data_IF_327521543495
#
_entry.id   IF_327521543495
#
_cell.length_a   1.000
_cell.length_b   1.000
_cell.length_c   1.000
_cell.angle_alpha   90.00
_cell.angle_beta   90.00
_cell.angle_gamma   90.00
#
_symmetry.space_group_name_H-M   'P 1'
#
loop_
_entity.id
_entity.type
_entity.pdbx_description
1 polymer ?
#
# COMPACT_ATOMS: atom_id res chain seq x y z
N UNK A 1 3.60 16.06 34.02
CA UNK A 1 1.68 15.70 33.43
C UNK A 1 1.26 17.15 32.39
N UNK A 2 1.79 16.70 31.42
CA UNK A 2 1.22 17.72 30.25
C UNK A 2 1.23 17.13 29.09
N UNK A 3 -0.44 16.68 28.56
CA UNK A 3 -1.33 16.61 27.84
C UNK A 3 -0.58 17.40 26.27
N UNK A 4 -0.06 16.79 25.74
CA UNK A 4 -0.14 17.38 24.30
C UNK A 4 -0.98 17.17 23.54
N UNK A 5 -2.43 17.80 23.72
CA UNK A 5 -3.34 17.91 22.80
C UNK A 5 -3.02 18.85 21.74
N UNK A 6 -2.62 18.48 20.59
CA UNK A 6 -2.72 19.01 19.65
C UNK A 6 -4.15 19.41 18.88
N UNK A 7 -4.42 20.30 19.58
CA UNK A 7 -5.44 20.83 18.87
C UNK A 7 -4.98 21.33 17.35
N UNK A 8 -5.23 20.32 16.37
CA UNK A 8 -5.05 20.84 14.70
C UNK A 8 -6.46 21.06 15.05
N UNK A 9 -6.76 22.27 14.22
CA UNK A 9 -8.40 22.06 13.52
C UNK A 9 -8.67 21.51 12.45
N UNK A 10 -9.70 20.38 12.62
CA UNK A 10 -9.81 19.14 11.99
C UNK A 10 -10.66 19.79 10.92
N UNK A 11 -9.57 20.22 10.00
CA UNK A 11 -10.16 20.09 8.73
C UNK A 11 -10.27 18.85 7.81
N UNK A 12 -11.49 18.41 6.90
CA UNK A 12 -12.09 17.16 6.46
C UNK A 12 -11.02 17.60 4.93
N UNK A 13 -10.66 16.49 4.93
CA UNK A 13 -10.22 16.12 3.69
C UNK A 13 -10.94 15.22 2.68
N UNK A 14 -11.00 16.51 2.03
CA UNK A 14 -12.64 15.84 0.54
C UNK A 14 -11.80 15.56 -0.64
N UNK A 15 -12.55 14.67 -1.82
CA UNK A 15 -12.11 14.70 -2.99
C UNK A 15 -12.27 15.35 -3.50
N UNK A 16 -11.50 16.03 -5.13
CA UNK A 16 -12.10 17.24 -5.79
C UNK A 16 -13.44 17.44 -6.06
N UNK A 17 -14.07 16.14 -6.35
CA UNK A 17 -15.35 16.93 -6.72
C UNK A 17 -16.69 17.18 -5.54
N UNK A 18 -16.45 17.41 -4.12
CA UNK A 18 -16.94 17.66 -2.93
C UNK A 18 -17.29 18.97 -3.28
N UNK A 19 -18.30 19.86 -3.62
CA UNK A 19 -18.82 21.00 -3.64
C UNK A 19 -19.26 21.52 -1.91
N UNK A 20 -19.29 20.58 -0.64
CA UNK A 20 -19.43 20.79 0.70
C UNK A 20 -21.07 20.95 0.48
N UNK A 21 -21.41 20.63 1.80
CA UNK A 21 -22.98 20.19 2.36
C UNK A 21 -23.11 21.50 3.18
N UNK A 22 -24.51 21.69 3.31
CA UNK A 22 -24.46 22.65 3.82
C UNK A 22 -24.81 22.97 5.46
N UNK A 23 -23.76 22.61 6.26
CA UNK A 23 -23.29 22.18 7.52
C UNK A 23 -23.86 23.50 8.21
N UNK A 24 -24.79 23.94 9.47
CA UNK A 24 -24.97 24.92 10.24
C UNK A 24 -23.62 25.57 10.66
N UNK A 25 -23.54 26.75 10.57
CA UNK A 25 -22.52 27.72 11.08
C UNK A 25 -21.51 27.30 11.69
N UNK A 26 -22.37 26.73 13.36
CA UNK A 26 -21.56 25.62 14.64
C UNK A 26 -21.00 24.88 14.23
N UNK A 27 -20.78 24.59 13.00
CA UNK A 27 -20.22 23.06 12.84
C UNK A 27 -19.13 22.76 11.39
N UNK A 28 -19.31 24.30 10.76
CA UNK A 28 -18.52 24.65 9.60
C UNK A 28 -16.63 24.19 9.43
N UNK A 29 -16.95 22.85 9.48
CA UNK A 29 -15.47 22.10 9.59
C UNK A 29 -14.38 23.08 8.05
N UNK A 30 -13.27 23.30 8.31
CA UNK A 30 -12.39 23.34 6.80
C UNK A 30 -12.25 22.53 6.12
N UNK A 31 -12.81 22.55 4.79
CA UNK A 31 -12.72 21.72 3.86
C UNK A 31 -11.42 22.06 3.17
N UNK A 32 -10.60 20.82 3.18
CA UNK A 32 -9.67 21.08 2.07
C UNK A 32 -9.80 19.80 0.86
N UNK A 33 -9.55 20.06 -0.26
CA UNK A 33 -10.26 19.54 -1.58
C UNK A 33 -8.99 19.22 -2.25
N UNK A 34 -8.45 17.60 -2.56
CA UNK A 34 -7.62 17.35 -3.82
C UNK A 34 -7.25 18.25 -4.84
N UNK A 35 -5.92 18.84 -4.50
CA UNK A 35 -5.40 20.11 -5.67
C UNK A 35 -5.38 21.09 -4.99
N UNK A 36 -5.65 21.75 -3.74
CA UNK A 36 -5.75 22.83 -3.00
C UNK A 36 -4.19 22.96 -3.08
N UNK A 37 -3.51 24.24 -3.96
CA UNK A 37 -2.32 24.62 -3.71
C UNK A 37 -2.43 25.86 -2.51
N UNK A 38 -3.79 26.51 -2.37
CA UNK A 38 -3.20 28.13 -1.16
C UNK A 38 -3.61 27.34 -0.05
N UNK A 39 -3.31 27.70 1.17
CA UNK A 39 -4.01 27.93 2.77
C UNK A 39 -3.52 26.32 2.71
N UNK A 40 -2.66 25.55 2.95
CA UNK A 40 -2.35 23.49 3.00
C UNK A 40 -1.16 24.16 3.89
N UNK A 41 -1.31 23.43 5.00
CA UNK A 41 -0.16 23.07 6.17
C UNK A 41 1.02 22.20 5.51
N UNK A 42 2.24 22.06 5.52
CA UNK A 42 2.69 20.98 5.15
C UNK A 42 2.06 19.68 5.93
N UNK A 43 1.63 19.72 6.96
CA UNK A 43 1.10 18.75 7.60
C UNK A 43 -0.32 18.08 6.80
N UNK A 44 -1.25 18.59 6.43
CA UNK A 44 -2.10 18.87 5.52
C UNK A 44 -1.98 18.25 4.12
N UNK A 45 -0.53 18.88 3.85
CA UNK A 45 0.01 18.43 2.32
C UNK A 45 0.68 17.08 2.49
N UNK A 46 1.33 16.35 3.66
CA UNK A 46 1.11 15.06 3.80
C UNK A 46 0.20 14.00 3.95
N UNK A 47 -0.74 14.74 4.48
CA UNK A 47 -1.83 13.74 4.50
C UNK A 47 -2.68 13.26 3.28
N UNK A 48 -2.33 14.71 2.17
CA UNK A 48 -2.79 14.88 1.18
C UNK A 48 -2.18 13.89 -0.16
N UNK A 49 -0.44 13.56 0.06
CA UNK A 49 0.37 12.62 -0.45
C UNK A 49 0.16 11.13 -0.24
N UNK A 50 -0.36 10.92 1.23
CA UNK A 50 -0.48 9.87 1.53
C UNK A 50 -1.91 9.29 0.64
N UNK A 51 -2.81 10.20 1.00
CA UNK A 51 -3.90 9.69 -0.07
C UNK A 51 -3.96 9.48 -1.36
N UNK A 52 -3.13 10.22 -2.14
CA UNK A 52 -3.07 9.92 -3.55
C UNK A 52 -1.99 9.16 -4.30
N UNK A 53 -1.35 8.49 -2.98
CA UNK A 53 -1.02 6.91 -3.38
C UNK A 53 -1.73 5.85 -2.75
N UNK A 54 -2.56 6.19 -2.28
CA UNK A 54 -3.76 4.87 -1.89
C UNK A 54 -4.95 4.89 -3.27
N UNK A 55 -5.26 6.46 -3.16
CA UNK A 55 -6.55 6.26 -3.81
C UNK A 55 -6.63 5.32 -5.42
N UNK A 56 -5.00 4.66 -6.25
CA UNK A 56 -4.69 4.13 -7.26
C UNK A 56 -5.00 2.37 -6.77
N UNK A 57 -4.37 2.07 -5.30
CA UNK A 57 -4.37 0.86 -4.52
C UNK A 57 -5.97 0.67 -4.71
N UNK A 58 -6.70 1.85 -3.70
CA UNK A 58 -8.31 1.55 -3.85
C UNK A 58 -9.14 1.00 -4.93
N UNK A 59 -9.11 1.89 -6.10
CA UNK A 59 -9.09 1.62 -7.39
C UNK A 59 -8.66 0.63 -8.00
N UNK A 60 -7.71 -0.05 -8.14
CA UNK A 60 -7.47 -1.44 -8.49
C UNK A 60 -7.80 -2.35 -7.57
N UNK A 61 -8.55 -2.22 -6.16
CA UNK A 61 -8.91 -3.00 -5.34
C UNK A 61 -10.23 -3.29 -5.79
N UNK A 62 -11.16 -2.25 -5.80
CA UNK A 62 -12.56 -2.13 -6.86
C UNK A 62 -12.46 -3.21 -8.36
N UNK A 63 -11.76 -2.95 -8.90
CA UNK A 63 -11.77 -3.18 -10.50
C UNK A 63 -11.52 -4.87 -10.48
N UNK A 64 -10.30 -4.81 -9.98
CA UNK A 64 -9.58 -6.00 -10.30
C UNK A 64 -9.72 -7.35 -9.31
N UNK A 65 -10.49 -7.32 -7.61
CA UNK A 65 -10.59 -7.58 -6.95
C UNK A 65 -11.71 -8.34 -6.56
N UNK A 66 -12.38 -8.33 -7.62
CA UNK A 66 -13.90 -8.49 -7.36
C UNK A 66 -14.55 -8.05 -6.33
N UNK A 67 -14.32 -6.74 -5.43
CA UNK A 67 -15.14 -6.22 -4.57
C UNK A 67 -16.26 -5.68 -5.06
N UNK A 68 -16.43 -5.59 -6.66
CA UNK A 68 -17.53 -5.16 -6.80
C UNK A 68 -18.60 -6.51 -7.06
N UNK A 69 -18.50 -7.83 -6.78
CA UNK A 69 -18.94 -8.90 -6.58
C UNK A 69 -18.89 -9.53 -5.62
N UNK A 70 -20.14 -9.16 -4.51
CA UNK A 70 -19.92 -9.43 -3.29
C UNK A 70 -21.48 -10.50 -3.36
N UNK A 71 -21.31 -11.54 -3.74
CA UNK A 71 -22.17 -12.80 -3.12
C UNK A 71 -22.55 -12.77 -1.93
N UNK A 72 -22.26 -12.47 -0.78
CA UNK A 72 -22.96 -12.73 0.28
C UNK A 72 -23.72 -11.47 0.83
N UNK A 73 -25.03 -12.06 0.99
CA UNK A 73 -26.35 -10.97 1.50
C UNK A 73 -25.85 -10.03 2.37
N UNK A 74 -26.45 -8.79 2.03
CA UNK A 74 -26.25 -7.84 3.12
C UNK A 74 -25.15 -7.20 3.46
N UNK A 75 -25.09 -6.03 4.36
CA UNK A 75 -24.01 -4.99 4.93
C UNK A 75 -23.02 -5.94 5.71
N UNK A 76 -23.45 -6.98 6.09
CA UNK A 76 -21.96 -7.78 6.77
C UNK A 76 -21.35 -8.36 5.54
N UNK A 77 -21.81 -9.28 4.75
CA UNK A 77 -21.42 -9.44 3.54
C UNK A 77 -19.98 -8.73 2.87
N UNK A 78 -20.78 -7.17 2.91
CA UNK A 78 -20.38 -5.97 2.24
C UNK A 78 -18.80 -5.87 2.57
N UNK A 79 -18.98 -5.57 4.34
CA UNK A 79 -17.98 -5.35 4.78
C UNK A 79 -17.09 -6.41 5.23
N UNK A 80 -17.27 -8.29 5.12
CA UNK A 80 -16.23 -9.08 5.10
C UNK A 80 -15.53 -8.93 3.56
N UNK A 81 -16.41 -8.70 2.94
CA UNK A 81 -15.81 -8.25 0.98
C UNK A 81 -14.60 -7.96 1.17
N UNK A 82 -14.66 -6.60 1.43
CA UNK A 82 -13.84 -5.55 1.60
C UNK A 82 -12.75 -5.85 2.40
N UNK A 83 -13.21 -6.33 3.30
CA UNK A 83 -11.61 -6.82 4.58
C UNK A 83 -10.85 -8.29 3.48
N UNK A 84 -11.34 -8.52 3.41
CA UNK A 84 -10.89 -10.11 2.48
C UNK A 84 -10.21 -9.36 1.23
N UNK A 85 -10.88 -8.74 0.33
CA UNK A 85 -10.48 -7.74 -0.38
C UNK A 85 -9.11 -7.41 -0.27
N UNK A 86 -8.83 -6.46 0.42
CA UNK A 86 -7.58 -6.50 0.98
C UNK A 86 -6.60 -6.24 1.67
N UNK A 87 -7.49 -7.87 2.13
CA UNK A 87 -6.35 -8.84 2.64
C UNK A 87 -5.50 -9.72 1.67
N UNK A 88 -6.16 -9.75 0.77
CA UNK A 88 -5.38 -10.35 -0.37
C UNK A 88 -4.47 -9.67 -1.58
N UNK A 89 -4.54 -8.29 -1.19
CA UNK A 89 -3.64 -7.71 -1.82
C UNK A 89 -2.19 -7.46 -1.02
N UNK A 90 -2.55 -7.41 0.02
CA UNK A 90 -1.51 -7.36 1.03
C UNK A 90 -0.63 -8.84 1.21
N UNK A 91 -1.34 -10.32 1.05
CA UNK A 91 -0.63 -11.25 0.66
C UNK A 91 -0.26 -11.53 -0.79
N UNK A 92 -0.36 -10.84 -2.05
CA UNK A 92 -0.12 -10.88 -3.13
C UNK A 92 0.80 -9.96 -3.13
N UNK A 93 0.90 -9.17 -2.58
CA UNK A 93 2.46 -8.38 -2.44
C UNK A 93 3.35 -8.83 -1.63
N UNK A 94 3.05 -9.65 -0.29
CA UNK A 94 4.06 -10.79 0.65
C UNK A 94 4.73 -11.76 -0.68
N UNK A 95 3.64 -12.25 -0.94
CA UNK A 95 4.05 -13.44 -2.16
C UNK A 95 4.90 -13.34 -2.98
N UNK A 96 4.75 -11.84 -3.56
CA UNK A 96 6.03 -11.65 -4.89
C UNK A 96 7.31 -11.10 -4.51
N UNK A 97 7.36 -10.80 -2.98
CA UNK A 97 8.64 -10.45 -2.37
C UNK A 97 9.75 -11.62 -1.91
N UNK A 98 8.18 -12.95 -1.33
CA UNK A 98 8.91 -14.21 -1.06
C UNK A 98 9.72 -14.84 -3.14
N UNK A 99 8.57 -14.29 -3.96
CA UNK A 99 9.19 -15.15 -4.62
C UNK A 99 10.51 -14.67 -5.71
N UNK A 100 10.81 -13.68 -5.53
CA UNK A 100 12.07 -12.64 -5.80
C UNK A 100 12.70 -12.62 -4.78
N UNK A 101 13.21 -12.87 -3.17
CA UNK A 101 13.80 -13.79 -2.60
C UNK A 101 14.10 -15.24 -2.98
N UNK A 102 13.59 -16.08 -3.23
CA UNK A 102 13.44 -17.60 -3.35
C UNK A 102 14.25 -17.37 -4.53
N UNK A 103 14.05 -16.62 -6.07
CA UNK A 103 14.83 -16.13 -7.39
C UNK A 103 16.33 -15.74 -6.86
N UNK A 104 16.37 -15.41 -6.14
CA UNK A 104 17.63 -14.75 -5.80
C UNK A 104 18.59 -15.75 -5.00
N UNK A 105 17.50 -16.57 -3.76
CA UNK A 105 18.99 -17.26 -3.39
C UNK A 105 18.39 -18.69 -4.06
N UNK A 106 17.81 -19.36 -5.28
CA UNK A 106 17.94 -20.18 -6.36
C UNK A 106 19.37 -20.34 -7.12
N UNK A 107 19.56 -18.86 -7.44
CA UNK A 107 20.57 -17.96 -8.42
C UNK A 107 21.90 -18.39 -7.55
N UNK A 108 21.87 -17.45 -6.32
CA UNK A 108 23.19 -17.84 -5.81
C UNK A 108 23.57 -19.31 -5.53
N UNK A 109 22.73 -20.72 -5.54
CA UNK A 109 23.29 -21.50 -5.26
C UNK A 109 23.56 -22.48 -6.93
N UNK A 110 22.64 -21.80 -7.67
CA UNK A 110 23.08 -22.52 -9.11
C UNK A 110 24.96 -21.69 -9.71
N UNK A 111 24.75 -20.21 -8.78
CA UNK A 111 26.22 -19.63 -9.39
C UNK A 111 27.18 -20.26 -8.76
N UNK A 112 27.48 -20.61 -7.58
CA UNK A 112 28.31 -21.45 -6.53
C UNK A 112 28.53 -22.91 -6.89
N UNK A 113 27.64 -23.51 -7.50
CA UNK A 113 27.82 -25.01 -8.02
C UNK A 113 28.65 -24.66 -9.18
N UNK A 114 28.68 -23.54 -10.12
CA UNK A 114 29.05 -23.64 -11.32
C UNK A 114 30.29 -22.68 -10.91
N UNK A 115 30.87 -22.40 -10.01
CA UNK A 115 32.52 -22.27 -9.23
C UNK A 115 33.56 -22.99 -9.06
N UNK A 116 32.61 -24.51 -9.01
CA UNK A 116 33.67 -25.46 -8.45
C UNK A 116 35.14 -25.57 -9.02
N UNK A 117 36.23 -25.05 -8.13
CA UNK A 117 37.55 -25.13 -8.81
C UNK A 117 37.85 -26.32 -9.68
N UNK A 118 38.19 -26.01 -10.98
CA UNK A 118 38.94 -27.47 -11.82
C UNK A 118 39.10 -28.29 -10.84
N UNK A 119 38.57 -29.44 -10.86
CA UNK A 119 39.87 -30.55 -10.06
C UNK A 119 40.94 -30.66 -10.97
N UNK A 120 42.13 -30.20 -9.62
CA UNK A 120 43.41 -30.20 -10.44
C UNK A 120 44.05 -31.54 -10.64
N UNK A 121 44.00 -31.80 -11.96
CA UNK A 121 44.25 -33.50 -11.99
C UNK A 121 46.07 -33.31 -11.61
N UNK A 122 46.24 -33.95 -10.55
CA UNK A 122 47.42 -34.58 -9.86
C UNK A 122 47.81 -35.15 -10.99
N UNK A 123 48.90 -34.73 -12.23
CA UNK A 123 49.75 -35.73 -12.65
C UNK A 123 50.99 -36.18 -11.58
N UNK A 124 50.85 -37.41 -11.28
CA UNK A 124 51.41 -38.38 -10.90
C UNK A 124 52.65 -38.32 -11.78
N UNK A 125 53.79 -37.86 -11.64
CA UNK A 125 55.04 -38.11 -12.95
C UNK A 125 55.35 -39.27 -11.48
N UNK A 126 55.72 -41.02 -12.03
CA UNK A 126 56.82 -41.89 -11.45
C UNK A 126 57.47 -41.45 -12.69
N UNK A 127 58.79 -41.44 -11.78
CA UNK A 127 59.98 -41.71 -12.19
C UNK A 127 60.77 -40.72 -13.12
#
# INVERSE_FOLDING_TARGET
MKAAISRTDPGILADAGYRGHNAPQSHKLRVFTSGQKRHVTPAIKRLMRRRSAVEPVIGHLKNERRMDRNYLAGQQGDALNAVLAAAGYNFSLLLRWFRLLLCLLVRQTLDADNHAPPHRKRFFTGD
#
